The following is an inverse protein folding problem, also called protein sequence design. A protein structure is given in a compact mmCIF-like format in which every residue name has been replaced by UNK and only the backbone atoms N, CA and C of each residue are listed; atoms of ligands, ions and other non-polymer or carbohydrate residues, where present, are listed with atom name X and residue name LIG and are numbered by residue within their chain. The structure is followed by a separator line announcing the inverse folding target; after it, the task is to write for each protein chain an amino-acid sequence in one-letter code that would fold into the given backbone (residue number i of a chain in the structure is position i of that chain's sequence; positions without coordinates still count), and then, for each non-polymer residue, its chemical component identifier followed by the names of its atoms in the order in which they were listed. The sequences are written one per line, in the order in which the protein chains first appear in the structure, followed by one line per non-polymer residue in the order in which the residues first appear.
data_IF_452832263435
#
_entry.id   IF_452832263435
#
_cell.length_a   1.000
_cell.length_b   1.000
_cell.length_c   1.000
_cell.angle_alpha   90.00
_cell.angle_beta   90.00
_cell.angle_gamma   90.00
#
_symmetry.space_group_name_H-M   'P 1'
#
loop_
_entity.id
_entity.type
_entity.pdbx_description
1 polymer ?
#
# COMPACT_ATOMS: atom_id res chain seq x y z
N UNK A 1 16.59 3.64 -13.72
CA UNK A 1 15.94 3.91 -12.42
C UNK A 1 15.23 2.76 -11.92
N UNK A 2 15.90 2.27 -10.80
CA UNK A 2 14.79 1.23 -10.04
C UNK A 2 13.32 1.22 -10.34
N UNK A 3 12.57 0.45 -9.93
CA UNK A 3 11.10 0.16 -9.30
C UNK A 3 10.58 -0.56 -8.92
N UNK A 4 10.16 -0.42 -7.68
CA UNK A 4 9.82 -1.57 -6.31
C UNK A 4 8.39 -0.88 -6.65
N UNK A 5 6.87 -1.58 -6.82
CA UNK A 5 6.03 -1.58 -6.94
C UNK A 5 5.47 -2.14 -4.93
N UNK A 6 4.56 -0.99 -4.27
CA UNK A 6 4.93 -0.89 -3.05
C UNK A 6 3.04 -1.20 -2.65
N UNK A 7 2.42 -1.96 -3.87
CA UNK A 7 1.49 -2.46 -3.53
C UNK A 7 0.13 -3.23 -4.67
N UNK A 8 0.83 -4.39 -4.67
CA UNK A 8 0.05 -5.87 -5.43
C UNK A 8 -0.41 -6.59 -4.52
N UNK A 9 -1.02 -7.53 -4.86
CA UNK A 9 -2.16 -8.56 -4.41
C UNK A 9 -1.56 -9.86 -4.97
N UNK A 10 -1.52 -10.99 -4.38
CA UNK A 10 -1.46 -12.12 -4.71
C UNK A 10 -3.14 -12.66 -5.53
N UNK A 11 -3.53 -12.98 -6.77
CA UNK A 11 -4.81 -13.52 -6.60
C UNK A 11 -4.54 -15.30 -6.52
N UNK A 12 -5.45 -16.01 -6.12
CA UNK A 12 -5.97 -17.17 -5.88
C UNK A 12 -6.23 -17.94 -7.61
N UNK A 13 -5.69 -17.52 -8.17
CA UNK A 13 -5.37 -17.92 -9.85
C UNK A 13 -4.46 -18.94 -9.84
N UNK A 14 -4.84 -19.70 -11.00
CA UNK A 14 -3.25 -20.76 -11.19
C UNK A 14 -2.47 -20.06 -12.00
N UNK A 15 -1.16 -19.98 -11.91
CA UNK A 15 -0.38 -19.08 -12.86
C UNK A 15 -0.06 -17.69 -12.20
N UNK A 16 -0.71 -17.66 -11.46
CA UNK A 16 -1.22 -15.59 -11.13
C UNK A 16 0.32 -15.42 -10.68
N UNK A 17 0.82 -15.94 -10.50
CA UNK A 17 2.49 -15.77 -9.58
C UNK A 17 3.47 -15.42 -10.73
N UNK A 18 3.66 -16.56 -11.53
CA UNK A 18 4.33 -16.57 -12.86
C UNK A 18 3.71 -15.45 -14.19
N UNK A 19 2.84 -14.74 -14.51
CA UNK A 19 2.17 -14.42 -14.63
C UNK A 19 2.87 -12.62 -14.53
N UNK A 20 2.58 -12.81 -13.12
CA UNK A 20 3.07 -11.27 -12.35
C UNK A 20 4.71 -11.13 -12.94
N UNK A 21 5.08 -12.31 -12.44
CA UNK A 21 6.60 -11.94 -12.92
C UNK A 21 7.16 -11.85 -13.77
N UNK A 22 6.59 -12.37 -14.98
CA UNK A 22 6.90 -12.12 -16.47
C UNK A 22 6.29 -10.45 -17.00
N UNK A 23 5.25 -10.47 -16.17
CA UNK A 23 4.65 -8.47 -16.39
C UNK A 23 6.07 -8.12 -15.97
N UNK A 24 6.01 -7.83 -14.34
CA UNK A 24 7.46 -7.33 -13.93
C UNK A 24 8.44 -6.90 -14.54
N UNK A 25 9.44 -8.29 -15.00
CA UNK A 25 10.50 -8.06 -16.26
C UNK A 25 10.39 -7.40 -17.28
N UNK A 26 8.87 -7.48 -18.23
CA UNK A 26 8.19 -6.40 -19.06
C UNK A 26 8.15 -5.03 -18.85
N UNK A 27 8.16 -4.93 -17.59
CA UNK A 27 7.75 -3.65 -17.16
C UNK A 27 9.13 -3.11 -16.62
N UNK A 28 10.27 -4.10 -15.99
CA UNK A 28 11.33 -3.91 -15.30
C UNK A 28 11.33 -3.29 -14.12
N UNK A 29 10.09 -3.54 -13.69
CA UNK A 29 9.93 -3.35 -11.75
C UNK A 29 10.66 -4.97 -11.34
N UNK A 30 11.64 -4.01 -9.91
CA UNK A 30 13.11 -4.92 -9.57
C UNK A 30 11.72 -5.74 -8.50
N UNK A 31 11.57 -5.39 -7.81
CA UNK A 31 10.70 -6.06 -6.76
C UNK A 31 9.08 -5.99 -6.32
N UNK A 32 8.22 -6.44 -5.85
CA UNK A 32 6.97 -6.13 -5.35
C UNK A 32 6.85 -6.30 -4.02
N UNK A 33 5.92 -5.03 -3.10
CA UNK A 33 5.48 -5.69 -1.85
C UNK A 33 3.61 -6.52 -2.24
N UNK A 34 4.15 -7.16 -1.72
CA UNK A 34 2.96 -8.48 -2.67
C UNK A 34 2.01 -8.99 -1.04
N UNK A 35 0.67 -8.86 -1.06
CA UNK A 35 -0.03 -9.16 -0.33
C UNK A 35 -1.34 -9.98 -0.88
N UNK A 36 -2.06 -11.26 0.43
CA UNK A 36 -3.20 -11.60 -0.21
C UNK A 36 -3.94 -10.85 0.01
N UNK A 37 -5.40 -11.10 0.51
CA UNK A 37 -6.73 -10.21 1.04
C UNK A 37 -8.02 -11.51 1.18
N UNK A 38 -7.12 -12.63 1.00
CA UNK A 38 -8.16 -13.73 1.48
C UNK A 38 -9.31 -14.18 0.20
N UNK A 39 -10.48 -14.99 0.72
CA UNK A 39 -11.52 -15.12 0.08
C UNK A 39 -12.64 -13.88 -0.38
N UNK A 40 -12.52 -13.05 0.76
CA UNK A 40 -13.45 -11.97 0.47
C UNK A 40 -13.12 -11.18 -1.00
N UNK A 41 -11.87 -11.57 -1.44
CA UNK A 41 -11.52 -11.02 -3.00
C UNK A 41 -11.22 -11.79 -3.54
N UNK A 42 -11.61 -13.14 -3.47
CA UNK A 42 -10.81 -13.80 -4.23
C UNK A 42 -9.22 -14.30 -4.63
N UNK A 43 -8.73 -13.52 -3.61
CA UNK A 43 -7.01 -13.37 -3.29
C UNK A 43 -6.79 -14.35 -2.42
N UNK A 44 -5.64 -14.56 -2.76
CA UNK A 44 -4.44 -15.65 -1.70
C UNK A 44 -4.58 -15.34 -0.58
N UNK A 45 -4.56 -16.10 0.62
CA UNK A 45 -3.70 -16.01 1.55
C UNK A 45 -2.60 -15.71 2.32
N UNK A 46 -2.48 -15.58 3.20
CA UNK A 46 -0.98 -14.91 3.82
C UNK A 46 0.13 -16.01 4.08
N UNK A 47 -0.39 -17.29 3.63
CA UNK A 47 0.21 -18.94 3.61
C UNK A 47 0.78 -19.12 2.36
N UNK A 48 0.16 -18.44 1.37
CA UNK A 48 0.12 -18.57 -0.48
C UNK A 48 1.50 -17.51 -0.50
N UNK A 49 0.92 -16.05 -0.24
CA UNK A 49 2.09 -14.81 0.32
C UNK A 49 3.44 -15.33 0.44
N UNK A 50 3.28 -16.09 1.98
CA UNK A 50 4.61 -16.82 2.55
C UNK A 50 5.26 -17.96 1.51
N UNK A 51 4.44 -18.37 0.82
CA UNK A 51 5.62 -19.57 -0.21
C UNK A 51 5.57 -19.25 -1.74
N UNK A 52 5.43 -17.39 -1.79
CA UNK A 52 5.64 -16.74 -3.08
C UNK A 52 6.73 -15.89 -2.73
N UNK A 53 7.37 -15.26 -1.51
CA UNK A 53 8.60 -14.46 -1.16
C UNK A 53 9.12 -15.39 -0.92
N UNK A 54 9.22 -17.04 -0.43
CA UNK A 54 10.38 -17.35 -0.15
C UNK A 54 10.82 -18.25 -1.50
N UNK A 55 10.14 -18.46 -2.72
CA UNK A 55 10.27 -18.77 -3.62
C UNK A 55 10.89 -17.93 -4.72
N UNK A 56 10.80 -16.76 -4.55
CA UNK A 56 11.26 -15.50 -5.09
C UNK A 56 12.25 -14.32 -4.23
N UNK A 57 12.85 -14.77 -3.24
CA UNK A 57 13.37 -13.74 -2.35
C UNK A 57 13.79 -12.13 -3.09
N UNK A 58 14.49 -12.50 -4.12
CA UNK A 58 14.77 -11.20 -4.99
C UNK A 58 13.75 -10.44 -5.21
N UNK A 59 12.83 -11.00 -5.81
CA UNK A 59 11.87 -10.62 -6.36
C UNK A 59 10.41 -10.24 -5.72
N UNK A 60 10.07 -10.41 -4.48
CA UNK A 60 8.56 -10.54 -3.73
C UNK A 60 9.26 -10.42 -2.47
N UNK A 61 8.74 -9.20 -2.00
CA UNK A 61 8.41 -8.53 -0.66
C UNK A 61 7.49 -9.11 0.32
N UNK A 62 7.12 -9.78 1.02
CA UNK A 62 5.60 -10.47 1.80
C UNK A 62 5.30 -9.23 2.45
N UNK A 63 3.69 -8.81 2.42
CA UNK A 63 3.19 -7.96 3.23
C UNK A 63 2.17 -8.58 3.67
N UNK A 64 2.15 -8.91 5.22
CA UNK A 64 1.07 -9.90 5.72
C UNK A 64 -0.22 -8.83 5.85
N UNK A 65 -1.66 -9.44 5.34
CA UNK A 65 -2.67 -9.41 5.56
C UNK A 65 -3.58 -9.36 7.21
N UNK A 66 -3.78 -8.77 7.63
CA UNK A 66 -4.44 -7.74 9.14
C UNK A 66 -5.46 -7.16 8.51
N UNK A 67 -6.75 -7.76 9.35
CA UNK A 67 -7.83 -7.60 9.94
C UNK A 67 -8.18 -6.76 11.44
N UNK A 68 -7.94 -5.00 10.86
CA UNK A 68 -8.39 -4.85 12.74
C UNK A 68 -9.73 -5.64 13.40
N UNK A 69 -9.51 -5.57 14.60
CA UNK A 69 -11.20 -5.92 15.29
C UNK A 69 -10.93 -7.79 14.98
N UNK A 70 -10.33 -8.29 14.48
CA UNK A 70 -10.30 -10.01 13.87
C UNK A 70 -9.14 -10.52 14.31
N UNK A 71 -7.95 -9.81 13.79
CA UNK A 71 -6.72 -10.63 14.01
C UNK A 71 -5.83 -9.44 15.55
N UNK A 72 -4.98 -10.44 15.93
CA UNK A 72 -4.21 -10.05 17.23
C UNK A 72 -3.01 -9.76 16.99
N UNK A 73 -1.97 -8.67 17.64
CA UNK A 73 -0.73 -8.77 18.01
C UNK A 73 0.00 -9.98 17.46
N UNK A 74 0.06 -11.16 17.98
CA UNK A 74 0.61 -12.01 17.67
C UNK A 74 0.56 -12.73 16.13
N UNK A 75 -0.07 -12.08 15.14
CA UNK A 75 -0.22 -12.59 13.97
C UNK A 75 1.04 -11.78 13.77
N UNK A 76 1.17 -10.52 13.54
CA UNK A 76 2.43 -9.84 13.14
C UNK A 76 3.51 -10.41 13.85
N UNK A 77 4.00 -10.72 14.51
CA UNK A 77 4.91 -11.41 15.59
C UNK A 77 5.21 -12.54 14.48
N UNK A 78 4.32 -13.63 14.34
CA UNK A 78 4.43 -14.66 13.29
C UNK A 78 4.81 -14.30 12.22
N UNK A 79 4.27 -13.56 11.60
CA UNK A 79 4.04 -12.89 9.86
C UNK A 79 5.89 -12.18 10.33
N UNK A 80 6.52 -11.53 11.16
CA UNK A 80 8.28 -11.33 11.06
C UNK A 80 8.90 -12.29 11.22
N UNK A 81 8.38 -13.29 11.62
CA UNK A 81 9.21 -14.71 12.07
C UNK A 81 9.72 -15.16 10.72
N UNK A 82 8.35 -15.50 10.49
CA UNK A 82 8.43 -16.01 8.81
C UNK A 82 9.11 -15.23 7.54
N UNK A 83 9.36 -14.27 7.85
CA UNK A 83 10.31 -13.23 6.69
C UNK A 83 9.38 -12.37 6.22
N UNK A 84 7.62 -12.37 6.09
CA UNK A 84 7.22 -10.49 5.72
C UNK A 84 8.15 -9.69 6.90
N UNK A 85 7.68 -8.56 5.79
CA UNK A 85 8.43 -7.32 5.78
C UNK A 85 7.57 -5.99 6.29
N UNK A 86 6.21 -6.24 5.84
CA UNK A 86 5.20 -5.31 5.85
C UNK A 86 4.25 -5.61 5.93
N UNK A 87 3.33 -4.34 6.78
CA UNK A 87 1.53 -4.63 6.90
C UNK A 87 0.70 -4.49 6.15
N UNK A 88 -0.18 -5.41 5.54
CA UNK A 88 -1.94 -4.70 4.44
C UNK A 88 -2.64 -4.94 5.37
N UNK A 89 -3.33 -3.48 5.62
CA UNK A 89 -4.65 -3.62 6.59
C UNK A 89 -5.86 -3.17 5.49
N UNK A 90 -6.66 -3.85 5.83
CA UNK A 90 -7.86 -4.20 5.28
C UNK A 90 -9.01 -4.04 5.79
N UNK A 91 -10.50 -4.11 5.36
CA UNK A 91 -11.59 -4.47 5.75
C UNK A 91 -11.67 -4.94 7.69
N UNK A 92 -11.10 -3.78 8.01
CA UNK A 92 -11.45 -3.56 9.54
C UNK A 92 -13.15 -4.27 10.23
N UNK A 93 -12.89 -4.59 11.41
CA UNK A 93 -14.29 -4.53 11.90
C UNK A 93 -14.76 -3.47 13.14
N UNK A 94 -13.65 -2.79 13.50
CA UNK A 94 -13.23 -1.61 13.97
C UNK A 94 -12.92 -0.31 13.73
N UNK A 95 -12.85 0.91 13.88
CA UNK A 95 -11.96 2.10 13.41
C UNK A 95 -10.02 1.71 13.32
N UNK A 96 -9.04 1.97 12.53
CA UNK A 96 -8.23 1.79 12.83
C UNK A 96 -7.89 2.39 14.15
N UNK A 97 -7.91 3.56 14.74
CA UNK A 97 -7.61 4.19 15.80
C UNK A 97 -8.74 3.53 16.77
N UNK A 98 -8.90 2.45 17.08
CA UNK A 98 -9.99 2.00 18.28
C UNK A 98 -8.62 1.57 19.43
N UNK A 99 -8.77 1.62 19.90
CA UNK A 99 -8.06 1.46 21.06
C UNK A 99 -7.84 -0.23 21.39
N UNK A 100 -8.61 -1.10 21.08
CA UNK A 100 -7.99 -2.40 20.88
C UNK A 100 -7.16 -2.93 19.79
N UNK A 101 -6.66 -1.98 18.61
CA UNK A 101 -5.97 -2.42 17.95
C UNK A 101 -4.56 -1.66 18.01
N UNK A 102 -4.32 -1.02 19.30
CA UNK A 102 -2.86 -0.03 19.55
C UNK A 102 -1.70 -1.50 19.32
N UNK A 103 -2.24 -2.88 20.10
CA UNK A 103 -1.52 -3.56 20.31
C UNK A 103 -0.85 -4.04 18.93
N UNK A 104 -1.85 -3.93 18.06
CA UNK A 104 -1.27 -4.05 16.63
C UNK A 104 -0.27 -3.48 15.72
N UNK A 105 -0.28 -2.19 15.83
CA UNK A 105 0.49 -1.11 15.63
C UNK A 105 1.50 -1.17 16.17
N UNK A 106 1.34 -1.54 17.71
CA UNK A 106 3.20 -1.10 18.61
C UNK A 106 4.13 -2.29 17.99
N UNK A 107 3.13 -3.41 17.89
CA UNK A 107 4.07 -4.82 17.02
C UNK A 107 4.59 -4.78 15.46
N UNK A 108 3.78 -4.00 15.05
CA UNK A 108 4.71 -3.56 13.63
C UNK A 108 5.38 -2.61 13.79
N UNK A 109 5.43 -1.48 14.82
CA UNK A 109 6.50 -0.75 15.33
C UNK A 109 7.74 -1.16 15.51
N UNK A 110 7.99 -2.25 16.61
CA UNK A 110 8.25 -3.08 17.14
C UNK A 110 9.30 -3.95 16.04
N UNK A 111 8.70 -4.64 15.38
CA UNK A 111 9.78 -5.27 14.17
C UNK A 111 9.56 -4.16 12.84
N UNK A 112 9.63 -3.20 12.59
CA UNK A 112 9.92 -2.23 11.84
C UNK A 112 9.48 -2.50 10.41
N UNK A 113 8.25 -3.22 10.55
CA UNK A 113 7.50 -3.37 9.62
C UNK A 113 6.16 -2.13 8.98
N UNK A 114 6.50 -1.14 8.10
CA UNK A 114 5.95 -0.32 7.59
C UNK A 114 4.40 -1.02 7.07
N UNK A 115 3.28 0.52 7.83
CA UNK A 115 1.82 0.01 7.42
C UNK A 115 1.28 0.25 6.56
N UNK A 116 0.91 -0.54 4.81
CA UNK A 116 -0.13 -0.16 3.96
C UNK A 116 -1.42 -0.24 4.64
N UNK A 117 -2.39 0.54 4.50
CA UNK A 117 -3.66 1.35 5.20
C UNK A 117 -4.43 1.36 4.27
N UNK A 118 -4.97 -0.02 3.55
CA UNK A 118 -6.54 0.46 2.70
C UNK A 118 -7.14 1.71 3.63
N UNK A 119 -7.21 2.87 2.02
CA UNK A 119 -8.46 3.82 2.63
C UNK A 119 -9.21 4.12 1.32
N UNK A 120 -10.65 4.74 1.58
CA UNK A 120 -11.39 4.97 0.77
C UNK A 120 -12.70 4.27 1.16
N UNK A 121 -13.68 4.13 0.04
CA UNK A 121 -14.78 3.11 -0.12
C UNK A 121 -14.33 1.45 -0.58
N UNK A 122 -15.14 0.38 0.29
CA UNK A 122 -14.83 -0.58 0.05
C UNK A 122 -15.29 -0.76 -1.30
N UNK A 123 -15.22 -1.55 -2.34
CA UNK A 123 -15.77 -1.78 -3.30
C UNK A 123 -16.23 -3.66 -3.12
N UNK A 124 -16.19 -4.15 -2.04
CA UNK A 124 -16.43 -5.67 -2.22
C UNK A 124 -17.75 -5.85 -2.46
N UNK A 125 -18.04 -7.20 -2.86
CA UNK A 125 -19.26 -7.58 -2.98
C UNK A 125 -20.14 -7.56 -1.00
N UNK A 126 -21.45 -7.25 -1.40
CA UNK A 126 -21.88 -7.36 0.17
C UNK A 126 -21.65 -8.48 0.63
N UNK A 127 -21.56 -8.55 1.96
CA UNK A 127 -21.30 -9.75 3.03
C UNK A 127 -22.13 -9.58 4.50
N UNK A 128 -23.46 -9.93 4.26
CA UNK A 128 -24.24 -9.96 5.75
C UNK A 128 -23.19 -10.59 6.97
N UNK A 129 -23.25 -9.74 8.16
CA UNK A 129 -22.88 -10.11 9.18
C UNK A 129 -21.09 -9.78 8.80
N UNK A 130 -20.36 -9.59 8.15
CA UNK A 130 -19.15 -9.08 8.04
C UNK A 130 -18.90 -7.37 8.88
N UNK A 131 -20.34 -6.58 8.73
CA UNK A 131 -20.05 -5.14 9.24
C UNK A 131 -18.93 -4.52 9.07
N UNK A 132 -18.40 -4.28 7.82
CA UNK A 132 -17.61 -3.72 7.19
C UNK A 132 -18.53 -2.50 7.19
N UNK A 133 -17.24 -1.40 7.29
CA UNK A 133 -17.33 0.22 7.15
C UNK A 133 -16.86 1.02 6.47
N UNK A 134 -16.21 1.46 5.51
CA UNK A 134 -15.73 2.20 4.68
C UNK A 134 -14.94 3.45 5.93
N UNK A 135 -16.20 3.81 7.00
CA UNK A 135 -15.95 4.74 7.42
C UNK A 135 -14.53 4.82 8.33
N UNK A 136 -14.48 3.59 9.11
CA UNK A 136 -13.32 2.76 9.84
C UNK A 136 -11.98 3.12 8.75
N UNK A 137 -12.08 3.27 7.60
CA UNK A 137 -10.46 3.17 7.10
C UNK A 137 -10.29 4.92 6.46
N UNK A 138 -11.11 5.82 6.55
CA UNK A 138 -11.14 7.28 6.63
C UNK A 138 -9.22 7.28 7.11
N UNK A 139 -8.42 8.12 5.93
CA UNK A 139 -7.29 8.58 6.35
C UNK A 139 -7.01 8.86 7.71
N UNK A 140 -7.97 9.64 8.45
CA UNK A 140 -8.06 10.64 9.63
C UNK A 140 -8.22 9.40 10.98
N UNK A 141 -8.33 8.42 10.90
CA UNK A 141 -7.85 7.15 11.59
C UNK A 141 -6.84 6.64 11.66
N UNK A 142 -6.15 6.99 11.12
CA UNK A 142 -4.13 6.95 11.16
C UNK A 142 -3.30 7.64 11.93
N UNK A 143 -4.06 9.10 11.76
CA UNK A 143 -3.51 10.80 12.79
C UNK A 143 -3.42 10.01 13.79
N UNK A 144 -3.70 9.33 15.09
CA UNK A 144 -3.91 8.79 16.22
C UNK A 144 -2.32 7.57 16.78
N UNK A 145 -2.57 7.12 15.65
CA UNK A 145 -1.79 5.63 15.35
C UNK A 145 -0.15 6.83 14.91
N UNK A 146 0.01 7.47 14.38
CA UNK A 146 1.15 7.81 13.40
C UNK A 146 1.61 9.36 14.59
N UNK A 147 0.75 9.52 15.90
CA UNK A 147 1.46 10.15 17.03
C UNK A 147 1.65 9.39 18.22
N UNK A 148 1.30 8.42 18.22
CA UNK A 148 1.49 7.25 19.23
C UNK A 148 2.84 6.65 18.81
N UNK A 149 3.43 6.39 17.84
CA UNK A 149 4.28 5.76 17.03
C UNK A 149 4.68 6.36 15.84
N UNK A 150 5.53 7.14 16.17
CA UNK A 150 6.55 7.99 15.26
C UNK A 150 7.35 7.59 13.96
N UNK A 151 8.15 6.65 14.84
CA UNK A 151 8.92 5.54 14.29
C UNK A 151 8.21 5.30 12.73
N UNK A 152 7.28 4.44 13.35
CA UNK A 152 5.84 3.37 12.46
C UNK A 152 6.27 3.85 10.96
N UNK A 153 6.60 3.42 9.86
CA UNK A 153 6.73 3.54 8.66
C UNK A 153 5.04 3.44 8.35
N UNK A 154 4.24 4.26 7.28
CA UNK A 154 2.78 4.32 7.02
C UNK A 154 2.73 4.89 5.84
N UNK A 155 1.89 3.78 4.59
CA UNK A 155 1.50 4.02 3.38
C UNK A 155 0.02 4.16 3.35
N UNK A 156 -0.42 5.27 3.10
CA UNK A 156 -1.97 5.51 2.79
C UNK A 156 -2.22 5.19 1.68
N UNK A 157 -3.35 4.24 1.01
CA UNK A 157 -3.49 3.70 -0.17
C UNK A 157 -4.78 4.98 -0.82
N UNK A 158 -4.39 4.77 -1.97
CA UNK A 158 -5.44 5.83 -3.01
C UNK A 158 -5.02 6.88 -2.40
N UNK A 159 -4.67 7.84 -1.96
CA UNK A 159 -4.40 8.56 -1.72
C UNK A 159 -5.88 9.17 -0.96
N UNK A 160 -5.90 8.56 0.27
CA UNK A 160 -7.64 8.37 0.87
C UNK A 160 -8.83 7.96 -0.01
N UNK A 161 -8.71 8.16 -1.24
CA UNK A 161 -10.06 8.15 -2.09
C UNK A 161 -11.42 7.90 -1.49
N UNK A 162 -12.12 8.86 -1.83
CA UNK A 162 -12.47 10.15 -1.97
C UNK A 162 -12.45 10.98 -1.05
N UNK A 163 -11.51 11.05 0.05
CA UNK A 163 -10.82 11.95 1.82
C UNK A 163 -9.21 12.16 0.70
N UNK A 164 -9.11 12.70 -0.44
CA UNK A 164 -8.11 12.87 -0.56
C UNK A 164 -7.13 14.44 -0.37
N UNK A 165 -8.07 15.39 0.43
CA UNK A 165 -7.79 16.39 1.20
C UNK A 165 -7.05 16.03 2.10
N UNK A 166 -7.32 14.94 3.01
CA UNK A 166 -7.76 14.75 4.31
C UNK A 166 -6.17 13.61 4.66
N UNK A 167 -6.07 12.39 3.14
CA UNK A 167 -4.74 11.87 3.43
C UNK A 167 -3.55 12.98 2.79
N UNK A 168 -3.92 13.57 2.11
CA UNK A 168 -2.64 14.61 1.64
C UNK A 168 -1.92 15.60 3.34
N UNK A 169 -3.27 16.67 3.63
CA UNK A 169 -2.58 16.97 4.83
C UNK A 169 -2.50 15.69 6.09
N UNK A 170 -2.60 14.90 6.14
CA UNK A 170 -1.80 13.45 6.98
C UNK A 170 -0.32 14.05 6.44
N UNK A 171 -0.29 13.19 5.48
CA UNK A 171 0.88 13.26 4.70
C UNK A 171 1.88 14.23 4.78
N UNK A 172 1.24 15.13 4.89
CA UNK A 172 1.90 16.59 4.90
C UNK A 172 2.38 17.12 6.38
N UNK A 173 1.78 16.81 7.16
CA UNK A 173 2.22 17.14 8.68
C UNK A 173 2.34 15.95 9.57
N UNK A 174 2.45 14.70 8.92
CA UNK A 174 3.08 13.72 9.67
C UNK A 174 4.92 13.04 8.46
N UNK A 175 5.50 13.15 9.42
CA UNK A 175 7.09 12.67 8.47
C UNK A 175 6.92 11.31 8.39
N UNK A 176 6.39 10.24 9.32
CA UNK A 176 6.43 9.31 8.79
C UNK A 176 4.80 8.28 8.12
N UNK A 177 4.03 9.60 7.38
CA UNK A 177 3.40 9.30 6.32
C UNK A 177 3.84 9.30 4.80
N UNK A 178 3.83 8.29 3.94
CA UNK A 178 3.66 8.82 2.82
C UNK A 178 1.96 8.23 1.97
N UNK A 179 1.63 8.43 0.77
CA UNK A 179 0.80 8.11 0.41
C UNK A 179 0.95 7.04 -1.55
N UNK A 180 0.08 6.37 -1.38
CA UNK A 180 0.47 5.91 -2.76
C UNK A 180 -0.78 6.46 -4.06
N UNK A 181 -0.53 6.50 -4.79
CA UNK A 181 -1.57 6.67 -6.23
C UNK A 181 -2.20 5.70 -7.10
N UNK A 182 -2.77 4.53 -6.17
CA UNK A 182 -2.82 3.33 -7.09
C UNK A 182 -4.62 3.40 -7.09
N UNK A 183 -4.53 2.55 -7.89
CA UNK A 183 -5.93 2.14 -8.61
C UNK A 183 -6.49 1.55 -10.00
N UNK A 184 -7.47 1.51 -9.92
CA UNK A 184 -7.87 0.79 -11.93
C UNK A 184 -7.82 2.25 -12.89
N UNK A 185 -7.33 2.22 -13.68
CA UNK A 185 -7.45 3.25 -14.74
C UNK A 185 -8.16 4.17 -14.96
N UNK A 186 -9.45 3.58 -15.05
CA UNK A 186 -10.78 4.13 -15.69
C UNK A 186 -11.46 4.63 -14.12
N UNK A 187 -10.57 4.96 -13.36
CA UNK A 187 -11.46 4.90 -12.08
C UNK A 187 -11.53 6.63 -11.37
N UNK A 188 -10.81 6.72 -10.00
CA UNK A 188 -10.77 8.10 -9.49
C UNK A 188 -8.93 8.46 -9.88
N UNK A 189 -7.92 7.98 -10.50
CA UNK A 189 -6.83 8.55 -11.14
C UNK A 189 -7.15 9.41 -12.35
N UNK A 190 -8.17 8.76 -13.31
CA UNK A 190 -8.44 9.48 -14.36
C UNK A 190 -9.20 10.85 -14.33
N UNK A 191 -10.07 10.99 -12.80
CA UNK A 191 -10.60 11.84 -12.18
C UNK A 191 -9.58 12.98 -11.59
N UNK A 192 -8.71 12.16 -10.87
CA UNK A 192 -8.00 13.11 -10.59
C UNK A 192 -7.12 13.90 -11.46
N UNK A 193 -6.58 13.53 -12.40
CA UNK A 193 -5.53 13.60 -13.24
C UNK A 193 -6.35 15.14 -14.20
N UNK A 194 -7.65 14.95 -14.26
CA UNK A 194 -8.47 16.08 -15.00
C UNK A 194 -8.93 17.41 -13.92
N UNK A 195 -8.44 17.29 -12.49
CA UNK A 195 -9.12 18.32 -12.30
C UNK A 195 -7.20 18.42 -11.46
N UNK A 196 -6.86 18.22 -11.61
CA UNK A 196 -5.12 17.90 -11.20
C UNK A 196 -4.65 17.66 -9.95
N UNK A 197 -3.97 16.39 -9.94
CA UNK A 197 -3.24 16.11 -8.43
C UNK A 197 -2.47 16.82 -7.64
N UNK A 198 -2.05 17.38 -8.33
CA UNK A 198 -0.91 19.17 -7.85
C UNK A 198 -2.30 19.83 -6.65
N UNK A 199 -2.98 20.02 -6.87
CA UNK A 199 -4.00 20.48 -6.25
C UNK A 199 -4.65 19.68 -4.43
N UNK A 200 -4.17 18.40 -3.95
CA UNK A 200 -4.18 18.15 -3.07
C UNK A 200 -2.89 17.70 -2.85
N UNK A 201 -1.80 17.48 -3.36
CA UNK A 201 -0.09 17.47 -3.49
C UNK A 201 0.44 18.68 -3.12
N UNK A 202 0.26 20.06 -3.11
CA UNK A 202 0.14 21.90 -3.39
C UNK A 202 1.55 22.31 -2.84
N UNK A 203 1.94 21.55 -1.65
CA UNK A 203 3.22 22.07 -0.49
C UNK A 203 4.46 21.73 -1.32
N UNK A 204 5.38 22.67 -1.12
CA UNK A 204 6.64 21.95 -1.72
C UNK A 204 7.26 20.54 -1.45
N UNK A 205 7.86 19.52 -2.33
CA UNK A 205 8.17 18.45 -1.67
C UNK A 205 7.06 17.32 -1.58
N UNK A 206 5.97 17.90 -2.03
CA UNK A 206 4.76 17.10 -1.85
C UNK A 206 4.91 15.21 -2.36
N UNK A 207 5.51 15.70 -3.60
CA UNK A 207 5.71 14.57 -4.35
C UNK A 207 6.91 13.26 -3.58
N UNK A 208 7.37 13.93 -2.82
CA UNK A 208 9.04 13.12 -2.07
C UNK A 208 7.93 11.71 -0.75
N UNK A 209 6.95 12.83 -0.82
CA UNK A 209 5.88 11.71 0.08
C UNK A 209 4.86 10.57 -0.38
N UNK A 210 5.19 10.40 -1.91
CA UNK A 210 4.10 9.64 -2.77
C UNK A 210 5.48 7.93 -3.22
N UNK A 211 4.91 7.41 -2.51
CA UNK A 211 5.37 5.49 -3.09
C UNK A 211 4.35 5.01 -4.09
N UNK A 212 5.50 4.63 -5.47
CA UNK A 212 4.66 4.09 -6.37
C UNK A 212 4.22 2.41 -5.92
N UNK A 213 2.93 2.39 -6.34
CA UNK A 213 2.50 1.09 -6.51
C UNK A 213 1.36 0.86 -7.51
N UNK A 214 0.77 -0.14 -8.01
CA UNK A 214 -0.31 -0.24 -8.38
C UNK A 214 -1.59 -1.22 -8.82
N UNK A 215 -1.72 -1.90 -7.55
CA UNK A 215 -3.26 -2.05 -6.45
C UNK A 215 -4.28 -2.57 -8.03
N UNK A 216 -3.35 -3.61 -8.86
CA UNK A 216 -4.16 -3.93 -10.38
C UNK A 216 -3.92 -5.11 -10.50
N UNK A 217 -4.89 -6.02 -11.40
CA UNK A 217 -4.14 -6.96 -12.05
C UNK A 217 -3.11 -6.89 -13.01
N UNK A 218 -2.11 -8.37 -12.70
CA UNK A 218 -0.84 -7.99 -13.67
C UNK A 218 -0.97 -7.72 -15.04
N UNK A 219 -1.92 -7.85 -16.13
CA UNK A 219 -2.12 -7.46 -17.54
C UNK A 219 -2.56 -5.73 -17.27
N UNK A 220 -2.48 -5.08 -16.25
CA UNK A 220 -3.07 -3.61 -16.15
C UNK A 220 -1.12 -2.86 -15.86
N UNK A 221 -0.34 -3.69 -14.92
CA UNK A 221 0.64 -2.94 -14.31
C UNK A 221 1.38 -1.99 -15.06
N UNK A 222 1.63 -2.38 -16.46
CA UNK A 222 2.39 -1.60 -17.42
C UNK A 222 1.43 -0.25 -18.36
N UNK A 223 -0.08 -0.43 -18.33
CA UNK A 223 -0.35 0.41 -17.69
C UNK A 223 -0.65 1.56 -16.89
N UNK A 224 -0.69 1.35 -15.82
CA UNK A 224 -0.84 1.83 -14.80
C UNK A 224 1.00 2.70 -14.18
N UNK A 225 2.14 2.05 -14.70
CA UNK A 225 3.43 2.45 -14.89
C UNK A 225 3.71 3.55 -16.12
N UNK A 226 3.08 3.29 -17.24
CA UNK A 226 2.77 4.69 -17.92
C UNK A 226 1.95 5.91 -17.66
N UNK A 227 1.06 5.48 -17.30
CA UNK A 227 0.08 6.65 -16.54
C UNK A 227 0.70 7.59 -15.30
N UNK A 228 1.67 6.83 -14.46
CA UNK A 228 2.34 7.37 -13.82
C UNK A 228 3.55 8.22 -14.06
N UNK A 229 4.24 7.39 -14.95
CA UNK A 229 5.60 8.36 -16.21
C UNK A 229 4.85 9.71 -16.20
N UNK A 230 3.97 9.35 -17.48
CA UNK A 230 3.35 10.69 -18.24
C UNK A 230 2.47 11.50 -17.19
N UNK A 231 1.82 11.29 -16.05
CA UNK A 231 1.85 12.35 -15.19
C UNK A 231 2.60 13.38 -14.20
N UNK A 232 3.92 12.67 -13.87
CA UNK A 232 5.46 12.64 -13.64
C UNK A 232 5.98 13.74 -14.71
N UNK A 233 5.53 13.40 -15.79
CA UNK A 233 6.22 14.14 -16.56
C UNK A 233 5.49 15.73 -17.05
N UNK A 234 3.83 15.11 -17.20
CA UNK A 234 3.25 16.41 -16.90
C UNK A 234 3.19 17.73 -15.96
N UNK A 235 3.39 17.35 -14.82
CA UNK A 235 4.06 17.66 -13.60
C UNK A 235 5.11 18.36 -13.01
N UNK A 236 6.42 17.90 -14.34
CA UNK A 236 7.79 18.46 -14.55
C UNK A 236 8.38 17.93 -12.81
N UNK A 237 8.13 16.64 -12.81
CA UNK A 237 8.56 16.25 -11.23
C UNK A 237 10.17 16.04 -11.70
N UNK A 238 10.82 16.49 -10.75
CA UNK A 238 12.23 16.16 -10.68
C UNK A 238 12.78 14.99 -10.86
N UNK A 239 13.89 14.50 -11.53
CA UNK A 239 14.41 13.10 -11.42
C UNK A 239 14.80 12.58 -10.17
N UNK A 240 15.47 13.14 -9.19
CA UNK A 240 15.46 13.02 -8.09
C UNK A 240 14.01 12.58 -6.71
N UNK A 241 13.31 13.09 -7.34
CA UNK A 241 11.64 13.15 -6.88
C UNK A 241 11.70 11.60 -7.22
N UNK A 242 11.91 11.43 -8.58
CA UNK A 242 10.72 10.46 -9.43
C UNK A 242 11.67 9.24 -8.45
N UNK A 243 13.05 9.19 -8.60
CA UNK A 243 13.81 7.62 -8.22
C UNK A 243 13.47 7.71 -6.70
N UNK A 244 12.71 8.66 -5.99
CA UNK A 244 12.50 8.59 -3.64
C UNK A 244 11.08 7.75 -4.70
N UNK A 245 10.00 8.44 -5.72
CA UNK A 245 8.63 7.68 -5.90
C UNK A 245 8.70 6.27 -5.79
N UNK A 246 9.31 5.80 -7.11
CA UNK A 246 9.58 4.68 -7.63
C UNK A 246 10.26 3.50 -7.00
N UNK A 247 11.42 4.18 -6.07
CA UNK A 247 11.93 2.84 -5.34
C UNK A 247 12.53 3.47 -4.15
N UNK A 248 13.02 4.62 -4.06
CA UNK A 248 13.63 5.44 -3.01
C UNK A 248 12.71 5.37 -1.04
N UNK A 249 11.80 5.52 -1.30
CA UNK A 249 10.55 5.63 -0.19
C UNK A 249 10.31 4.73 0.28
N UNK A 250 10.12 3.81 0.14
CA UNK A 250 9.19 2.15 -0.09
C UNK A 250 10.67 1.36 0.34
N UNK A 251 11.89 1.45 -0.12
CA UNK A 251 12.78 0.33 0.50
C UNK A 251 13.51 1.35 1.89
N UNK A 252 13.11 2.49 1.46
CA UNK A 252 13.63 3.54 3.11
C UNK A 252 12.77 2.71 4.14
N UNK A 253 11.41 3.02 3.84
CA UNK A 253 10.53 2.00 5.05
C UNK A 253 10.69 0.85 5.46
N UNK A 254 11.29 0.11 4.16
CA UNK A 254 11.72 -1.09 4.37
C UNK A 254 12.59 -1.53 4.83
N UNK A 255 13.71 -0.37 5.49
CA UNK A 255 15.23 -0.80 5.52
C UNK A 255 15.85 -1.32 5.16
N UNK A 256 15.52 -1.34 3.43
CA UNK A 256 16.20 -2.07 2.72
C UNK A 256 17.23 -0.54 1.84
N UNK A 257 18.51 -1.27 1.32
CA UNK A 257 19.39 -0.26 0.99
C UNK A 257 18.42 0.23 -0.42
N UNK A 258 18.73 1.56 -0.88
CA UNK A 258 18.02 2.40 -2.18
C UNK A 258 19.29 1.99 -3.31
#
# INVERSE_FOLDING_TARGET
MRIVDSHVHLLDESGYLDSLLRTMDECGIEKCCTSGLGQLFGHADNASVGLAFRAHPDRIIGAVFIRPGIDGPEQIDRAHEEGFRMVKVHLPRVPYDDVSCFDLWARANEHRMPVLFHTGVVACKDNPGEHISSWYMHPMRIEPITREFPDLGVVVAHLGVHWNADAAELARMRPNVYVDLTGEPDGWRRRADSVGMDKWLWWPGAFEKVVFGTDVHYGKIGQILEEDVNRLDRLSISTQTREKIFAGNILGLLGMDS
#
